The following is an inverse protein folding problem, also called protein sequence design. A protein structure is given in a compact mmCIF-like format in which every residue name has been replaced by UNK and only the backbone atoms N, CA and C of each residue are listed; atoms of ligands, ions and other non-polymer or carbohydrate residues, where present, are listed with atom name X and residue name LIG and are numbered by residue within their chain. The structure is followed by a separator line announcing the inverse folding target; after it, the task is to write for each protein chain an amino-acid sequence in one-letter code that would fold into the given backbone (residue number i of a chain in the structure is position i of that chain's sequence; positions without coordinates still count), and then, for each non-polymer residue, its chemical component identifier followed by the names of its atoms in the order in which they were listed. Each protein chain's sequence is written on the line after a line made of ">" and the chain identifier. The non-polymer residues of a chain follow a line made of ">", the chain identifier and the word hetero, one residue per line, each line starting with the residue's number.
data_IF_855947135208
#
_entry.id   IF_855947135208
#
_cell.length_a   1.000
_cell.length_b   1.000
_cell.length_c   1.000
_cell.angle_alpha   90.00
_cell.angle_beta   90.00
_cell.angle_gamma   90.00
#
_symmetry.space_group_name_H-M   'P 1'
#
loop_
_entity.id
_entity.type
_entity.pdbx_description
1 polymer ?
#
# COMPACT_ATOMS: atom_id res chain seq x y z
N UNK A 1 18.77 -8.38 -52.70
CA UNK A 1 17.50 -8.35 -52.20
C UNK A 1 17.60 -8.17 -51.00
N UNK A 2 18.02 -7.52 -49.50
CA UNK A 2 18.16 -7.59 -48.14
C UNK A 2 16.54 -8.50 -47.65
N UNK A 3 16.54 -9.45 -47.34
CA UNK A 3 15.32 -9.81 -46.74
C UNK A 3 15.52 -9.06 -45.51
N UNK A 4 13.74 -8.53 -44.70
CA UNK A 4 14.01 -7.84 -43.92
C UNK A 4 14.09 -8.77 -42.75
N UNK A 5 14.41 -8.55 -41.27
CA UNK A 5 14.60 -9.43 -40.39
C UNK A 5 12.70 -9.81 -40.10
N UNK A 6 12.86 -11.08 -39.73
CA UNK A 6 11.74 -11.24 -38.98
C UNK A 6 11.01 -11.18 -37.59
N UNK A 7 9.82 -10.12 -37.48
CA UNK A 7 9.80 -9.28 -36.38
C UNK A 7 9.24 -10.85 -35.39
N UNK A 8 9.77 -11.00 -34.02
CA UNK A 8 9.16 -12.23 -33.15
C UNK A 8 8.18 -11.65 -32.93
N UNK A 9 7.06 -12.81 -32.71
CA UNK A 9 5.49 -12.42 -32.10
C UNK A 9 5.96 -11.86 -31.01
N UNK A 10 4.80 -10.65 -30.55
CA UNK A 10 5.06 -10.11 -28.92
C UNK A 10 4.40 -11.16 -28.51
N UNK A 11 5.21 -11.48 -27.07
CA UNK A 11 4.47 -12.34 -26.15
C UNK A 11 2.92 -11.83 -25.40
N UNK A 12 1.97 -12.41 -25.44
CA UNK A 12 0.65 -11.96 -24.85
C UNK A 12 0.87 -12.71 -24.08
N UNK A 13 0.48 -11.26 -22.61
CA UNK A 13 0.59 -11.52 -21.14
C UNK A 13 -0.61 -11.96 -20.80
N UNK A 14 -1.59 -12.68 -20.18
CA UNK A 14 -2.68 -13.29 -19.53
C UNK A 14 -2.42 -12.43 -17.98
N UNK A 15 -3.47 -11.76 -17.89
CA UNK A 15 -4.01 -11.52 -16.35
C UNK A 15 -4.78 -12.59 -15.44
N UNK A 16 -3.99 -12.57 -14.32
CA UNK A 16 -4.51 -13.44 -13.68
C UNK A 16 -5.57 -13.01 -12.99
N UNK A 17 -6.21 -12.14 -13.08
CA UNK A 17 -7.20 -11.49 -12.48
C UNK A 17 -8.47 -10.72 -13.45
N UNK A 18 -8.63 -11.48 -14.58
CA UNK A 18 -8.91 -11.11 -15.97
C UNK A 18 -10.69 -10.34 -15.44
N UNK A 19 -11.01 -10.19 -14.04
CA UNK A 19 -12.22 -9.85 -13.75
C UNK A 19 -12.06 -8.58 -12.70
N UNK A 20 -11.10 -8.00 -12.59
CA UNK A 20 -10.85 -7.23 -11.86
C UNK A 20 -10.38 -5.79 -12.66
N UNK A 21 -11.73 -4.91 -12.65
CA UNK A 21 -11.29 -3.38 -13.56
C UNK A 21 -11.29 -2.73 -12.39
N UNK A 22 -11.64 -1.37 -12.92
CA UNK A 22 -11.71 0.02 -12.20
C UNK A 22 -12.50 -0.34 -11.06
N UNK A 23 -12.19 0.39 -9.91
CA UNK A 23 -12.31 0.33 -8.92
C UNK A 23 -13.67 1.26 -8.56
N UNK A 24 -14.80 0.79 -7.54
CA UNK A 24 -16.06 2.07 -7.98
C UNK A 24 -15.75 3.40 -7.00
N UNK A 25 -14.55 3.45 -6.33
CA UNK A 25 -13.43 4.46 -5.56
C UNK A 25 -13.49 5.82 -7.06
N UNK A 26 -12.79 4.86 -7.87
CA UNK A 26 -12.44 5.62 -8.89
C UNK A 26 -13.34 6.54 -9.91
N UNK A 27 -14.18 5.09 -10.28
CA UNK A 27 -15.40 5.99 -11.10
C UNK A 27 -15.90 7.10 -10.24
N UNK A 28 -16.42 6.95 -8.63
CA UNK A 28 -16.94 7.76 -8.21
C UNK A 28 -16.20 9.37 -8.16
N UNK A 29 -14.94 9.06 -8.03
CA UNK A 29 -14.36 9.99 -7.89
C UNK A 29 -13.96 10.85 -9.57
N UNK A 30 -13.63 10.11 -10.48
CA UNK A 30 -14.19 10.72 -11.77
C UNK A 30 -15.16 11.50 -12.01
N UNK A 31 -16.40 11.02 -11.53
CA UNK A 31 -17.60 11.72 -11.71
C UNK A 31 -17.89 12.68 -10.93
N UNK A 32 -16.81 12.82 -9.69
CA UNK A 32 -17.28 13.86 -9.36
C UNK A 32 -16.75 15.34 -9.61
N UNK A 33 -15.14 15.03 -9.71
CA UNK A 33 -14.76 15.52 -10.58
C UNK A 33 -15.41 16.56 -12.06
N UNK A 34 -16.04 15.41 -12.95
CA UNK A 34 -16.57 15.70 -14.27
C UNK A 34 -17.97 16.87 -13.82
N UNK A 35 -18.64 16.59 -12.65
CA UNK A 35 -19.64 17.15 -12.56
C UNK A 35 -19.83 18.38 -11.98
N UNK A 36 -18.50 18.29 -11.42
CA UNK A 36 -17.56 19.71 -10.34
C UNK A 36 -18.59 19.35 -9.01
N UNK A 37 -19.00 17.74 -8.75
CA UNK A 37 -19.56 17.50 -7.22
C UNK A 37 -18.81 17.55 -6.27
N UNK A 38 -18.85 17.74 -4.71
CA UNK A 38 -18.97 17.47 -3.75
C UNK A 38 -18.20 16.12 -3.67
N UNK A 39 -17.34 15.28 -3.41
CA UNK A 39 -17.27 13.44 -3.39
C UNK A 39 -17.19 13.45 -2.07
N UNK A 40 -18.52 12.29 -1.98
CA UNK A 40 -18.93 12.20 -0.55
C UNK A 40 -19.09 10.43 -0.60
N UNK A 41 -17.92 10.06 -1.71
CA UNK A 41 -18.15 8.26 -2.13
C UNK A 41 -16.76 8.45 -1.40
N UNK A 42 -15.49 9.13 -1.48
CA UNK A 42 -14.77 8.33 -0.60
C UNK A 42 -14.05 9.78 0.14
N UNK A 43 -13.61 9.89 1.57
CA UNK A 43 -13.13 10.51 2.12
C UNK A 43 -11.76 11.15 2.06
N UNK A 44 -11.39 12.59 1.36
CA UNK A 44 -10.01 13.27 1.39
C UNK A 44 -9.56 14.07 2.17
N UNK A 45 -8.78 14.33 2.74
CA UNK A 45 -8.67 15.58 4.06
C UNK A 45 -8.48 16.86 2.77
N UNK A 46 -9.30 17.58 2.97
CA UNK A 46 -9.16 19.18 2.57
C UNK A 46 -8.27 20.25 3.08
N UNK A 47 -7.68 19.82 3.59
CA UNK A 47 -6.47 20.73 4.55
C UNK A 47 -4.68 20.50 4.17
N UNK A 48 -3.54 20.88 4.24
CA UNK A 48 -2.45 20.48 3.65
C UNK A 48 -2.32 19.41 5.12
N UNK A 49 -1.03 19.11 4.66
CA UNK A 49 0.09 18.08 5.70
C UNK A 49 0.50 19.40 6.75
N UNK A 50 0.88 19.30 7.81
CA UNK A 50 1.04 20.02 9.04
C UNK A 50 2.69 20.34 8.77
N UNK A 51 2.79 21.84 8.61
CA UNK A 51 4.08 22.22 8.51
C UNK A 51 5.36 21.55 9.03
N UNK A 52 4.94 21.06 10.34
CA UNK A 52 6.14 20.51 11.13
C UNK A 52 6.70 19.20 10.20
N UNK A 53 5.44 18.31 9.76
CA UNK A 53 5.89 17.06 9.41
C UNK A 53 6.83 17.54 7.97
N UNK A 54 6.38 18.23 7.34
CA UNK A 54 7.13 18.96 6.17
C UNK A 54 8.41 19.29 6.16
N UNK A 55 8.66 20.15 7.54
CA UNK A 55 10.14 20.77 7.80
C UNK A 55 10.89 19.21 8.23
N UNK A 56 10.53 18.25 8.53
CA UNK A 56 11.17 16.99 9.37
C UNK A 56 11.85 16.08 8.40
N UNK A 57 10.65 15.82 7.39
CA UNK A 57 11.15 15.32 5.96
C UNK A 57 12.26 16.12 5.23
N UNK A 58 12.07 17.16 5.24
CA UNK A 58 12.88 17.58 4.53
C UNK A 58 14.93 18.31 5.01
N UNK A 59 14.58 18.68 6.83
CA UNK A 59 15.54 18.28 7.39
C UNK A 59 16.11 16.58 7.02
N UNK A 60 15.33 15.65 7.24
CA UNK A 60 15.77 14.35 7.15
C UNK A 60 16.57 13.83 5.95
N UNK A 61 15.98 14.79 4.84
CA UNK A 61 16.15 14.13 3.33
C UNK A 61 18.06 15.19 3.17
N UNK A 62 17.73 16.21 3.94
CA UNK A 62 19.11 17.50 3.71
C UNK A 62 20.32 16.55 4.87
N UNK A 63 20.08 15.30 5.74
CA UNK A 63 20.69 15.05 6.22
C UNK A 63 21.34 13.75 6.39
N UNK A 64 21.04 13.17 4.85
CA UNK A 64 21.36 11.95 3.91
C UNK A 64 20.48 10.87 4.51
N UNK A 65 19.67 10.98 4.65
CA UNK A 65 18.48 9.77 5.42
C UNK A 65 17.69 9.14 3.33
N UNK A 66 18.51 9.42 2.96
CA UNK A 66 17.75 8.84 1.58
C UNK A 66 18.64 7.66 0.64
N UNK A 67 19.13 6.57 1.98
CA UNK A 67 19.61 5.45 1.67
C UNK A 67 18.33 4.27 1.37
N UNK A 68 18.52 3.34 1.00
CA UNK A 68 18.03 2.42 1.31
C UNK A 68 18.25 1.79 2.48
N UNK A 69 16.73 1.39 3.03
CA UNK A 69 16.58 1.00 4.27
C UNK A 69 16.90 -0.23 4.62
N UNK A 70 17.15 -1.13 5.85
CA UNK A 70 16.96 -2.58 5.89
C UNK A 70 15.61 -2.98 5.37
N UNK A 71 15.24 -4.26 5.02
CA UNK A 71 13.64 -4.67 4.11
C UNK A 71 13.04 -4.84 5.90
N UNK A 72 12.96 -5.04 6.90
CA UNK A 72 11.85 -4.71 7.81
C UNK A 72 11.47 -3.23 8.47
N UNK A 73 12.38 -2.38 7.68
CA UNK A 73 12.49 -0.72 8.39
C UNK A 73 13.80 -0.66 9.13
N UNK A 74 14.10 0.90 9.14
CA UNK A 74 15.23 1.12 10.16
C UNK A 74 14.89 0.96 11.50
N UNK A 75 15.91 0.77 12.04
CA UNK A 75 15.81 0.32 13.56
C UNK A 75 15.02 1.67 14.50
N UNK A 76 15.55 2.41 14.33
CA UNK A 76 15.25 4.03 14.77
C UNK A 76 13.59 4.12 14.61
N UNK A 77 12.84 3.93 13.15
CA UNK A 77 11.47 4.42 13.35
C UNK A 77 10.88 2.59 14.17
N UNK A 78 11.10 1.59 14.19
CA UNK A 78 10.48 0.38 14.49
C UNK A 78 10.28 0.87 15.81
N UNK A 79 11.63 1.01 16.64
CA UNK A 79 11.85 1.49 18.14
C UNK A 79 10.98 2.71 18.35
N UNK A 80 10.82 3.47 17.60
CA UNK A 80 9.79 4.66 18.28
C UNK A 80 8.32 3.96 17.82
N UNK A 81 7.86 3.10 16.77
CA UNK A 81 6.40 2.60 17.05
C UNK A 81 6.17 2.13 17.69
N UNK A 82 7.35 1.14 18.46
CA UNK A 82 6.85 0.65 19.59
C UNK A 82 6.80 1.01 21.02
N UNK A 83 7.44 1.66 21.17
CA UNK A 83 7.59 3.35 21.95
C UNK A 83 5.91 3.66 22.27
N UNK A 84 5.53 4.34 21.20
CA UNK A 84 4.05 4.91 20.69
C UNK A 84 2.81 4.04 20.94
N UNK A 85 3.03 2.62 19.93
CA UNK A 85 2.53 1.44 21.19
C UNK A 85 2.03 1.47 22.27
N UNK A 86 3.17 0.89 22.81
CA UNK A 86 3.41 1.33 24.86
C UNK A 86 2.54 2.06 25.15
N UNK A 87 3.15 3.10 24.61
CA UNK A 87 2.16 4.91 25.48
C UNK A 87 0.87 4.55 24.84
N UNK A 88 0.11 3.86 23.72
CA UNK A 88 -1.09 4.42 23.70
C UNK A 88 -2.15 3.44 24.09
N UNK A 89 -1.70 2.32 24.14
CA UNK A 89 -2.23 0.49 24.06
C UNK A 89 -1.71 0.30 25.18
N UNK A 90 -0.91 0.63 25.98
CA UNK A 90 -0.32 -0.60 26.86
C UNK A 90 0.50 -1.55 26.37
N UNK A 91 0.60 -1.69 25.37
CA UNK A 91 1.14 -3.21 24.57
C UNK A 91 2.19 -3.19 24.32
N UNK A 92 3.44 -3.79 24.62
CA UNK A 92 4.64 -3.91 24.57
C UNK A 92 4.77 -5.05 23.09
N UNK A 93 5.97 -4.39 22.18
CA UNK A 93 6.66 -5.56 21.12
C UNK A 93 7.67 -5.25 20.49
N UNK A 94 8.48 -6.37 20.22
CA UNK A 94 9.91 -6.12 20.19
C UNK A 94 10.14 -5.50 19.01
N UNK A 95 10.66 -4.30 18.71
CA UNK A 95 11.10 -3.81 17.64
C UNK A 95 12.17 -4.93 16.30
N UNK A 96 12.41 -5.94 16.82
CA UNK A 96 13.45 -6.68 16.00
C UNK A 96 12.22 -7.77 15.03
N UNK A 97 11.52 -7.70 15.83
CA UNK A 97 10.90 -9.19 15.78
C UNK A 97 9.22 -8.82 14.80
N UNK A 98 8.80 -8.12 15.81
CA UNK A 98 7.33 -7.91 15.68
C UNK A 98 7.04 -6.72 14.83
N UNK A 99 8.25 -5.82 14.38
CA UNK A 99 7.55 -4.63 13.48
C UNK A 99 8.31 -4.59 11.72
N UNK A 100 7.21 -4.25 11.12
CA UNK A 100 8.05 -4.49 10.49
C UNK A 100 7.38 -3.46 9.37
N UNK A 101 8.20 -2.10 8.43
CA UNK A 101 7.61 -1.19 8.07
C UNK A 101 7.22 -1.41 5.82
N UNK A 102 6.04 -1.15 6.14
CA UNK A 102 5.68 -1.40 4.67
C UNK A 102 5.27 0.11 3.82
N UNK A 103 5.11 0.30 2.40
CA UNK A 103 4.71 1.30 1.82
C UNK A 103 3.04 1.63 1.85
N UNK A 104 2.78 1.91 3.10
CA UNK A 104 1.21 2.13 3.56
C UNK A 104 0.71 0.52 4.22
N UNK A 105 -0.78 0.53 4.35
CA UNK A 105 -1.83 -0.52 4.85
C UNK A 105 -1.82 -1.35 3.65
N UNK A 106 -1.81 -1.13 2.13
CA UNK A 106 -2.04 -2.26 1.12
C UNK A 106 -1.31 -3.00 1.18
N UNK A 107 0.06 -2.40 0.85
CA UNK A 107 1.35 -3.64 1.19
C UNK A 107 1.24 -4.55 2.43
N UNK A 108 1.20 -3.74 3.96
CA UNK A 108 1.02 -4.61 4.78
C UNK A 108 -0.30 -5.79 4.47
N UNK A 109 -1.74 -5.53 4.22
CA UNK A 109 -2.20 -6.48 4.30
C UNK A 109 -1.90 -7.79 2.99
N UNK A 110 -1.94 -6.66 2.04
CA UNK A 110 -1.15 -7.87 0.87
C UNK A 110 -0.25 -8.87 1.22
N UNK A 111 0.99 -8.15 1.97
CA UNK A 111 2.33 -9.38 2.16
C UNK A 111 1.61 -10.21 3.10
N UNK A 112 0.96 -9.84 4.30
CA UNK A 112 0.32 -10.76 5.86
C UNK A 112 -0.53 -11.52 5.29
N UNK A 113 -1.39 -11.95 3.97
CA UNK A 113 -2.65 -12.34 3.14
C UNK A 113 -1.06 -13.46 2.86
N UNK A 114 -0.70 -12.91 2.07
CA UNK A 114 0.33 -13.71 1.25
C UNK A 114 1.35 -14.80 2.21
N UNK A 115 1.66 -14.52 3.37
CA UNK A 115 2.56 -14.85 4.45
C UNK A 115 1.72 -16.24 5.16
N UNK A 116 0.38 -15.68 5.52
CA UNK A 116 -0.15 -16.62 6.32
C UNK A 116 -1.65 -17.88 5.61
N UNK A 117 -2.07 -17.05 4.61
CA UNK A 117 -3.33 -17.67 3.66
C UNK A 117 -2.85 -19.11 2.54
N UNK A 118 -3.37 -19.83 2.85
CA UNK A 118 -3.00 -20.78 2.04
C UNK A 118 -4.23 -21.12 1.10
N UNK A 119 -4.10 -21.84 0.03
CA UNK A 119 -5.47 -22.07 -0.84
C UNK A 119 -5.90 -23.27 -0.35
N UNK A 120 -7.29 -22.73 -0.51
CA UNK A 120 -8.37 -23.43 0.69
C UNK A 120 -8.39 -22.94 2.03
N UNK A 121 -7.44 -21.62 1.98
CA UNK A 121 -7.92 -20.84 3.49
C UNK A 121 -9.69 -20.28 3.60
N UNK A 122 -10.15 -20.71 4.59
CA UNK A 122 -11.23 -19.72 4.73
C UNK A 122 -10.86 -18.22 5.42
N UNK A 123 -11.00 -17.15 4.85
CA UNK A 123 -10.81 -16.07 5.76
C UNK A 123 -11.88 -14.87 5.89
N UNK A 124 -12.15 -14.49 7.25
CA UNK A 124 -13.00 -14.05 6.99
C UNK A 124 -12.46 -12.23 7.31
N UNK A 125 -13.11 -11.31 6.53
CA UNK A 125 -12.64 -10.18 6.54
C UNK A 125 -14.07 -8.98 7.09
N UNK A 126 -13.43 -8.10 7.72
CA UNK A 126 -14.28 -7.10 8.25
C UNK A 126 -14.27 -6.41 7.94
N UNK A 127 -15.37 -5.61 7.61
CA UNK A 127 -15.27 -4.08 6.95
C UNK A 127 -15.21 -3.74 5.21
N UNK A 128 -15.68 -2.68 4.53
CA UNK A 128 -15.75 -2.96 3.05
C UNK A 128 -14.50 -2.76 2.15
N UNK A 129 -13.41 -2.02 3.57
CA UNK A 129 -12.25 -1.84 2.38
C UNK A 129 -11.17 -2.64 2.68
N UNK A 130 -11.36 -4.04 3.34
CA UNK A 130 -10.62 -5.17 3.21
C UNK A 130 -11.29 -6.02 1.55
N UNK A 131 -12.25 -5.94 1.35
CA UNK A 131 -12.72 -6.70 0.00
C UNK A 131 -12.20 -6.75 -1.20
N UNK A 132 -12.06 -5.60 -1.46
CA UNK A 132 -10.92 -5.43 -2.76
C UNK A 132 -9.52 -5.71 -2.57
N UNK A 133 -8.81 -6.04 -1.48
CA UNK A 133 -7.43 -6.35 -1.24
C UNK A 133 -7.58 -7.80 -1.47
N UNK A 134 -8.42 -8.49 -0.94
CA UNK A 134 -8.67 -9.75 -0.60
C UNK A 134 -9.11 -10.06 -2.03
N UNK A 135 -9.85 -9.81 -3.17
CA UNK A 135 -9.92 -10.00 -4.62
C UNK A 135 -8.63 -10.00 -5.36
N UNK A 136 -7.95 -9.19 -4.86
CA UNK A 136 -6.45 -9.27 -5.85
C UNK A 136 -5.18 -10.33 -5.55
N UNK A 137 -5.53 -10.49 -3.94
CA UNK A 137 -4.95 -12.18 -3.43
C UNK A 137 -5.18 -13.20 -4.04
N UNK A 138 -6.76 -13.37 -4.91
CA UNK A 138 -6.49 -14.64 -5.00
C UNK A 138 -6.03 -15.69 -5.88
N UNK A 139 -5.33 -16.76 -5.44
CA UNK A 139 -4.47 -17.54 -6.17
C UNK A 139 -4.99 -17.73 -7.94
#
# INVERSE_FOLDING_TARGET
>A
MTQAPATAPTPTLHSKLPEVGTTIFTVMSALAVEHAAVNLGQGFPDFDCDPALIDAVHQAMRAGHNQYPPMPGIPALRAAIASKIEALHARQYCENTEITITAGATQAILTAILAIVHPGDEVIVLGVWATELFQQARP
#
